data_IF_566172181908
#
_entry.id   IF_566172181908
#
_cell.length_a   1.000
_cell.length_b   1.000
_cell.length_c   1.000
_cell.angle_alpha   90.00
_cell.angle_beta   90.00
_cell.angle_gamma   90.00
#
_symmetry.space_group_name_H-M   'P 1'
#
loop_
_entity.id
_entity.type
_entity.pdbx_description
1 polymer ?
#
# COMPACT_ATOMS: atom_id res chain seq x y z
N UNK A 1 -32.87 26.92 76.03
CA UNK A 1 -33.89 27.11 75.33
C UNK A 1 -33.99 28.95 75.08
N UNK A 2 -34.21 28.97 73.95
CA UNK A 2 -34.22 30.20 72.99
C UNK A 2 -34.87 30.23 71.62
N UNK A 3 -35.25 30.94 70.85
CA UNK A 3 -36.37 30.42 69.76
C UNK A 3 -36.06 30.81 68.25
N UNK A 4 -37.17 30.48 67.75
CA UNK A 4 -36.75 30.63 66.15
C UNK A 4 -36.33 31.63 65.45
N UNK A 5 -35.42 30.72 64.41
CA UNK A 5 -34.80 32.02 62.69
C UNK A 5 -34.97 31.36 62.24
N UNK A 6 -36.09 31.42 60.89
CA UNK A 6 -36.03 31.34 59.72
C UNK A 6 -34.79 31.55 59.13
N UNK A 7 -34.07 30.59 58.28
CA UNK A 7 -32.59 31.25 57.38
C UNK A 7 -33.46 30.63 55.78
N UNK A 8 -34.40 31.82 54.67
CA UNK A 8 -34.29 31.51 53.82
C UNK A 8 -33.26 30.29 52.84
N UNK A 9 -33.94 29.69 52.23
CA UNK A 9 -33.07 28.70 51.01
C UNK A 9 -32.84 29.58 49.94
N UNK A 10 -31.83 30.35 50.22
CA UNK A 10 -30.95 30.89 48.78
C UNK A 10 -30.99 29.66 48.02
N UNK A 11 -31.48 28.96 47.05
CA UNK A 11 -30.85 28.52 46.08
C UNK A 11 -30.24 29.63 44.94
N UNK A 12 -29.20 29.62 45.66
CA UNK A 12 -28.17 30.79 44.51
C UNK A 12 -27.88 29.94 43.14
N UNK A 13 -28.63 30.35 41.94
CA UNK A 13 -28.50 30.19 40.44
C UNK A 13 -27.00 29.93 40.57
N UNK A 14 -25.91 28.95 40.32
CA UNK A 14 -25.03 29.27 40.01
C UNK A 14 -24.19 30.55 39.39
N UNK A 15 -23.82 31.37 39.12
CA UNK A 15 -23.73 32.10 37.70
C UNK A 15 -23.30 31.63 36.73
N UNK A 16 -24.89 31.75 35.66
CA UNK A 16 -24.45 30.95 34.54
C UNK A 16 -23.24 31.50 33.86
N UNK A 17 -22.15 32.49 33.85
CA UNK A 17 -20.90 32.57 33.62
C UNK A 17 -20.16 31.41 33.72
N UNK A 18 -20.28 31.21 35.01
CA UNK A 18 -19.13 30.54 35.59
C UNK A 18 -19.51 28.89 35.02
N UNK A 19 -21.00 28.44 34.96
CA UNK A 19 -21.21 27.18 34.61
C UNK A 19 -20.85 27.11 33.10
N UNK A 20 -21.14 28.23 32.37
CA UNK A 20 -20.43 27.93 30.93
C UNK A 20 -18.63 28.16 31.03
N UNK A 21 -18.22 28.66 31.32
CA UNK A 21 -16.58 28.70 31.86
C UNK A 21 -16.22 27.32 31.88
N UNK A 22 -17.20 26.90 33.12
CA UNK A 22 -16.63 25.42 33.37
C UNK A 22 -16.63 24.52 32.51
N UNK A 23 -18.11 24.68 32.11
CA UNK A 23 -18.48 23.51 30.59
C UNK A 23 -17.13 23.47 29.55
N UNK A 24 -16.98 24.48 29.09
CA UNK A 24 -15.75 25.16 28.33
C UNK A 24 -14.59 24.45 28.44
N UNK A 25 -14.22 24.98 29.62
CA UNK A 25 -13.13 24.10 30.29
C UNK A 25 -12.93 22.52 30.53
N UNK A 26 -13.86 21.74 31.02
CA UNK A 26 -14.28 20.48 30.54
C UNK A 26 -14.59 20.13 28.89
N UNK A 27 -14.63 20.74 28.22
CA UNK A 27 -15.30 20.55 26.67
C UNK A 27 -13.17 20.81 26.14
N UNK A 28 -12.94 21.42 26.66
CA UNK A 28 -11.56 21.32 26.21
C UNK A 28 -10.39 20.39 26.48
N UNK A 29 -10.58 20.12 27.85
CA UNK A 29 -10.14 19.12 27.63
C UNK A 29 -9.94 17.79 27.39
N UNK A 30 -11.94 17.54 27.39
CA UNK A 30 -11.85 16.43 26.56
C UNK A 30 -11.79 16.46 25.13
N UNK A 31 -11.70 17.32 24.42
CA UNK A 31 -11.36 17.35 22.96
C UNK A 31 -9.59 16.90 22.84
N UNK A 32 -8.99 17.44 23.78
CA UNK A 32 -7.31 17.49 23.83
C UNK A 32 -6.84 15.73 24.60
N UNK A 33 -8.33 15.25 25.18
CA UNK A 33 -8.17 13.70 25.54
C UNK A 33 -8.19 13.12 24.10
N UNK A 34 -9.66 13.50 24.05
CA UNK A 34 -10.00 12.63 22.11
C UNK A 34 -8.72 12.81 21.40
N UNK A 35 -8.18 14.03 21.17
CA UNK A 35 -6.43 13.69 20.36
C UNK A 35 -5.48 13.16 20.74
N UNK A 36 -5.20 12.97 21.95
CA UNK A 36 -4.17 12.33 23.05
C UNK A 36 -4.64 10.70 22.29
N UNK A 37 -6.15 10.14 22.63
CA UNK A 37 -6.22 8.31 22.30
C UNK A 37 -6.39 8.42 21.24
N UNK A 38 -6.74 9.36 19.82
CA UNK A 38 -6.35 9.27 18.71
C UNK A 38 -4.90 9.23 18.33
N UNK A 39 -4.33 9.57 18.81
CA UNK A 39 -2.43 9.24 18.67
C UNK A 39 -2.01 7.82 19.04
N UNK A 40 -2.54 7.53 20.47
CA UNK A 40 -2.46 6.38 20.77
C UNK A 40 -3.17 5.09 20.19
N UNK A 41 -4.14 5.21 19.78
CA UNK A 41 -4.92 4.17 18.93
C UNK A 41 -4.26 3.91 17.41
N UNK A 42 -3.41 5.30 17.09
CA UNK A 42 -2.41 5.34 15.62
C UNK A 42 -1.39 4.75 15.91
N UNK A 43 -0.58 4.86 16.97
CA UNK A 43 0.37 4.21 17.52
C UNK A 43 0.18 2.28 17.84
N UNK A 44 -1.32 2.28 18.35
CA UNK A 44 -1.17 0.72 19.11
C UNK A 44 -1.35 -0.15 17.71
N UNK A 45 -2.60 0.67 16.49
CA UNK A 45 -2.85 0.29 15.26
C UNK A 45 -1.30 -0.11 14.59
N UNK A 46 -0.48 0.76 14.74
CA UNK A 46 1.47 0.63 13.79
C UNK A 46 1.78 -0.52 14.69
N UNK A 47 2.05 -0.63 15.64
CA UNK A 47 2.67 -2.11 16.62
C UNK A 47 1.61 -3.22 16.17
N UNK A 48 0.79 -3.48 16.10
CA UNK A 48 -0.06 -4.49 15.82
C UNK A 48 0.15 -4.83 14.03
N UNK A 49 0.50 -3.57 13.43
CA UNK A 49 1.00 -3.96 11.83
C UNK A 49 1.91 -4.33 11.75
N UNK A 50 2.95 -3.89 12.85
CA UNK A 50 4.27 -4.43 12.43
C UNK A 50 4.51 -5.59 12.77
N UNK A 51 3.86 -6.00 14.08
CA UNK A 51 3.53 -7.55 14.19
C UNK A 51 2.96 -8.74 13.38
N UNK A 52 1.94 -8.22 12.96
CA UNK A 52 1.46 -9.00 11.69
C UNK A 52 2.51 -8.91 10.52
N UNK A 53 2.99 -8.21 10.42
CA UNK A 53 4.34 -8.31 9.51
C UNK A 53 5.36 -8.96 9.77
N UNK A 54 5.57 -9.19 10.72
CA UNK A 54 6.57 -9.90 11.30
C UNK A 54 6.53 -11.41 11.51
N UNK A 55 5.37 -11.59 11.45
CA UNK A 55 3.91 -12.93 11.80
C UNK A 55 4.17 -13.25 10.64
N UNK A 56 3.76 -12.69 9.56
CA UNK A 56 3.61 -13.43 8.06
C UNK A 56 5.05 -13.19 7.47
N UNK A 57 5.84 -13.30 8.08
CA UNK A 57 7.82 -13.22 7.49
C UNK A 57 7.91 -14.53 8.25
N UNK A 58 7.44 -14.80 9.17
CA UNK A 58 7.89 -15.74 9.76
C UNK A 58 7.15 -17.23 9.50
N UNK A 59 5.49 -17.07 9.47
CA UNK A 59 5.01 -18.26 8.86
C UNK A 59 5.28 -18.36 7.83
N UNK A 60 5.62 -17.63 6.83
CA UNK A 60 5.95 -18.00 4.95
C UNK A 60 7.41 -18.78 5.34
N UNK A 61 8.14 -18.27 6.31
CA UNK A 61 10.01 -18.81 6.51
C UNK A 61 9.47 -20.46 6.86
N UNK A 62 8.94 -20.44 7.96
CA UNK A 62 8.71 -22.08 8.58
C UNK A 62 7.54 -22.63 7.51
N UNK A 63 7.05 -22.77 6.45
CA UNK A 63 6.09 -22.91 5.70
C UNK A 63 7.12 -23.93 4.34
N UNK A 64 8.40 -23.90 4.71
CA UNK A 64 9.25 -24.77 3.66
C UNK A 64 9.23 -26.00 4.12
N UNK A 65 8.59 -27.22 2.88
CA UNK A 65 8.68 -28.69 2.70
C UNK A 65 9.57 -29.11 3.56
N UNK A 66 10.08 -29.53 4.78
CA UNK A 66 10.37 -31.09 4.73
C UNK A 66 10.55 -31.96 3.57
N UNK A 67 11.84 -32.14 2.78
CA UNK A 67 11.94 -33.43 1.91
C UNK A 67 13.04 -33.01 0.80
N UNK A 68 14.16 -33.60 1.16
CA UNK A 68 15.41 -33.97 0.15
C UNK A 68 16.38 -33.72 -0.32
N UNK A 69 17.60 -33.47 -0.49
CA UNK A 69 18.55 -33.42 -1.71
C UNK A 69 19.31 -31.88 -1.71
N UNK A 70 20.16 -31.58 -1.21
CA UNK A 70 21.71 -32.28 -1.13
C UNK A 70 22.31 -31.88 -2.17
N UNK A 71 23.45 -31.28 -1.60
CA UNK A 71 24.69 -31.93 -2.52
C UNK A 71 24.93 -30.54 -3.34
N UNK A 72 25.89 -29.79 -3.45
CA UNK A 72 27.57 -29.41 -3.19
C UNK A 72 27.75 -27.89 -3.15
N UNK A 73 28.70 -27.89 -2.14
CA UNK A 73 29.69 -26.22 -2.65
C UNK A 73 30.17 -26.73 -3.77
N UNK A 74 30.47 -25.74 -4.88
CA UNK A 74 31.66 -25.75 -5.60
C UNK A 74 32.70 -24.53 -6.13
N UNK A 75 33.37 -24.69 -5.48
CA UNK A 75 34.66 -23.28 -5.52
C UNK A 75 35.34 -23.25 -6.92
N UNK A 76 35.44 -21.89 -7.52
CA UNK A 76 35.89 -21.76 -8.08
C UNK A 76 37.47 -21.96 -8.42
N UNK A 77 38.47 -22.62 -9.35
CA UNK A 77 39.51 -22.53 -9.73
C UNK A 77 39.48 -22.99 -11.70
N UNK A 78 40.17 -21.88 -12.11
CA UNK A 78 40.34 -21.92 -13.04
C UNK A 78 42.19 -22.79 -13.31
N UNK A 79 42.21 -23.63 -14.46
CA UNK A 79 43.30 -24.04 -14.94
C UNK A 79 43.73 -24.86 -16.11
N UNK A 80 44.21 -24.72 -17.21
CA UNK A 80 44.14 -25.21 -18.61
C UNK A 80 45.19 -26.39 -18.28
N UNK A 81 44.99 -27.50 -19.24
CA UNK A 81 45.85 -28.11 -20.14
C UNK A 81 45.40 -29.28 -21.17
N UNK A 82 45.61 -28.93 -22.35
CA UNK A 82 45.94 -29.72 -23.88
C UNK A 82 46.59 -31.14 -23.91
N UNK A 83 45.89 -32.10 -24.25
CA UNK A 83 46.23 -33.47 -24.84
C UNK A 83 45.31 -34.15 -25.28
N UNK A 84 45.57 -34.32 -26.83
CA UNK A 84 45.62 -35.51 -27.58
C UNK A 84 44.80 -37.45 -26.85
N UNK A 85 43.77 -37.92 -27.38
CA UNK A 85 44.22 -38.88 -28.65
C UNK A 85 43.05 -40.20 -28.35
N UNK A 86 42.41 -40.67 -29.66
CA UNK A 86 41.11 -41.05 -30.21
C UNK A 86 40.93 -42.66 -30.24
N UNK A 87 40.21 -42.64 -30.56
CA UNK A 87 39.94 -44.29 -31.05
C UNK A 87 38.07 -44.48 -31.23
N UNK A 88 37.41 -44.81 -32.72
CA UNK A 88 36.47 -45.11 -33.23
C UNK A 88 35.94 -45.91 -32.36
N UNK A 89 34.49 -45.89 -32.09
CA UNK A 89 33.66 -46.96 -32.50
C UNK A 89 32.33 -46.76 -32.42
N UNK A 90 31.69 -47.18 -34.13
CA UNK A 90 30.18 -46.99 -34.68
C UNK A 90 29.54 -48.01 -33.46
N UNK A 91 28.12 -47.25 -33.55
CA UNK A 91 27.01 -47.84 -33.34
C UNK A 91 25.89 -47.11 -33.82
N UNK A 92 25.26 -48.20 -34.73
CA UNK A 92 24.30 -47.09 -35.62
C UNK A 92 23.03 -47.39 -34.93
N UNK A 93 21.77 -46.52 -34.44
CA UNK A 93 20.26 -46.47 -34.04
C UNK A 93 19.88 -45.88 -34.17
N UNK A 94 18.68 -46.05 -34.87
CA UNK A 94 17.99 -45.28 -35.79
C UNK A 94 16.49 -44.18 -35.10
N UNK A 95 16.24 -42.87 -35.61
CA UNK A 95 15.12 -42.42 -35.02
C UNK A 95 15.57 -40.94 -34.48
N UNK A 96 15.28 -39.73 -34.97
CA UNK A 96 14.05 -39.65 -35.66
C UNK A 96 13.37 -38.42 -35.44
N UNK A 97 13.35 -37.07 -36.41
CA UNK A 97 12.97 -35.72 -35.92
C UNK A 97 13.46 -34.83 -34.75
N UNK A 98 13.43 -33.69 -35.44
CA UNK A 98 13.57 -32.29 -34.71
C UNK A 98 12.67 -32.24 -33.70
N UNK A 99 12.87 -30.62 -32.60
CA UNK A 99 13.62 -29.71 -32.69
C UNK A 99 13.71 -29.61 -30.98
N UNK A 100 14.94 -28.69 -30.81
CA UNK A 100 15.36 -28.64 -29.70
C UNK A 100 14.39 -27.62 -28.41
N UNK A 101 13.37 -28.64 -28.02
CA UNK A 101 12.51 -27.60 -27.04
C UNK A 101 13.30 -26.88 -26.07
N UNK A 102 13.14 -25.69 -26.70
CA UNK A 102 13.57 -24.60 -25.43
C UNK A 102 12.36 -24.47 -24.16
N UNK A 103 12.83 -24.83 -23.06
CA UNK A 103 12.42 -25.14 -21.77
C UNK A 103 11.90 -24.00 -21.37
N UNK A 104 10.65 -23.46 -21.79
CA UNK A 104 9.73 -22.50 -21.40
C UNK A 104 9.80 -22.64 -19.82
N UNK A 105 10.53 -21.77 -18.99
CA UNK A 105 10.90 -21.39 -17.73
C UNK A 105 9.17 -21.87 -16.99
N UNK A 106 8.77 -22.52 -16.72
CA UNK A 106 7.30 -22.53 -16.03
C UNK A 106 7.41 -21.99 -14.94
N UNK A 107 7.17 -20.72 -14.55
CA UNK A 107 7.13 -19.94 -13.64
C UNK A 107 5.53 -20.58 -12.71
N UNK A 108 5.95 -22.15 -12.06
CA UNK A 108 5.64 -22.06 -11.01
C UNK A 108 4.65 -21.28 -10.03
N UNK A 109 3.73 -20.44 -10.59
CA UNK A 109 2.65 -19.38 -10.06
C UNK A 109 2.59 -20.26 -8.71
N UNK A 110 3.13 -20.62 -7.45
CA UNK A 110 2.55 -20.74 -6.48
C UNK A 110 1.33 -19.92 -6.25
N UNK A 111 0.04 -20.74 -6.06
CA UNK A 111 -1.14 -19.52 -5.54
C UNK A 111 -0.85 -19.00 -4.19
N UNK A 112 0.05 -17.64 -3.87
CA UNK A 112 0.39 -16.84 -2.67
C UNK A 112 -0.43 -16.38 -2.82
N UNK A 113 -1.45 -15.79 -2.36
CA UNK A 113 -2.56 -15.20 -2.04
C UNK A 113 -2.63 -14.47 -3.74
N UNK A 114 -4.17 -14.93 -3.51
CA UNK A 114 -4.63 -14.29 -4.75
C UNK A 114 -4.74 -12.24 -4.33
N UNK A 115 -4.75 -11.85 -5.44
CA UNK A 115 -3.21 -10.43 -5.55
C UNK A 115 -4.90 -9.88 -5.94
N UNK A 116 -5.44 -9.20 -4.69
CA UNK A 116 -6.85 -8.58 -4.56
C UNK A 116 -7.07 -7.46 -5.36
N UNK A 117 -7.73 -7.84 -6.53
CA UNK A 117 -7.67 -6.65 -7.91
C UNK A 117 -8.79 -5.61 -7.45
N UNK A 118 -8.39 -4.59 -7.31
CA UNK A 118 -8.83 -3.72 -6.72
C UNK A 118 -10.19 -3.30 -7.99
N UNK A 119 -11.54 -2.69 -7.74
CA UNK A 119 -12.70 -2.94 -8.66
C UNK A 119 -12.78 -1.79 -8.69
N UNK A 120 -12.84 -0.79 -8.38
CA UNK A 120 -13.11 0.46 -8.03
C UNK A 120 -12.55 1.77 -7.81
N UNK A 121 -12.58 3.08 -7.67
CA UNK A 121 -11.92 4.19 -7.40
C UNK A 121 -11.59 4.34 -5.75
N UNK A 122 -12.53 3.45 -4.97
CA UNK A 122 -12.54 3.87 -3.61
C UNK A 122 -11.23 2.58 -3.00
N UNK A 123 -11.32 1.49 -3.84
CA UNK A 123 -10.29 0.69 -3.72
C UNK A 123 -9.12 1.15 -4.32
N UNK A 124 -8.96 1.73 -4.96
CA UNK A 124 -7.80 2.71 -5.65
C UNK A 124 -7.07 3.63 -4.74
N UNK A 125 -8.32 4.16 -4.30
CA UNK A 125 -7.75 5.41 -3.22
C UNK A 125 -7.04 4.95 -1.54
N UNK A 126 -8.27 3.40 -1.38
CA UNK A 126 -7.53 2.95 0.06
C UNK A 126 -6.44 2.62 -0.21
N UNK A 127 -6.01 1.69 -1.47
CA UNK A 127 -4.28 0.88 -1.74
C UNK A 127 -3.23 2.44 -1.93
N UNK A 128 -3.81 3.33 -2.33
CA UNK A 128 -2.91 4.48 -2.72
C UNK A 128 -2.52 5.17 -0.89
N UNK A 129 -3.25 5.42 -0.46
CA UNK A 129 -3.20 6.04 0.96
C UNK A 129 -2.00 4.64 1.43
N UNK A 130 -2.80 3.37 1.73
CA UNK A 130 -1.76 2.63 2.65
C UNK A 130 -0.17 2.41 1.94
N UNK A 131 -0.22 2.74 0.51
CA UNK A 131 1.33 2.68 0.22
C UNK A 131 1.71 3.86 0.65
N UNK A 132 1.37 4.92 0.46
CA UNK A 132 1.70 6.16 0.97
C UNK A 132 2.86 6.28 1.88
N UNK A 133 1.51 5.83 3.05
CA UNK A 133 1.46 6.09 4.35
C UNK A 133 3.49 5.03 4.40
N UNK A 134 3.34 3.78 4.17
CA UNK A 134 4.53 3.20 4.08
C UNK A 134 5.61 3.67 3.33
N UNK A 135 5.32 4.62 2.07
CA UNK A 135 7.04 4.92 1.44
C UNK A 135 7.16 6.51 2.18
N UNK A 136 6.61 7.06 3.28
CA UNK A 136 6.45 8.26 3.85
C UNK A 136 7.53 8.19 5.11
N UNK A 137 7.06 6.69 5.45
CA UNK A 137 8.60 6.14 6.84
C UNK A 137 9.55 4.96 5.81
N UNK A 138 9.75 4.70 4.83
CA UNK A 138 10.68 3.44 4.47
C UNK A 138 11.14 4.41 3.32
N UNK A 139 10.71 5.78 3.43
CA UNK A 139 11.96 6.56 2.02
C UNK A 139 11.85 5.54 0.73
N UNK A 140 11.25 4.52 0.83
CA UNK A 140 11.47 3.59 -0.83
C UNK A 140 10.41 3.48 -1.68
N UNK A 141 10.25 3.82 -2.53
CA UNK A 141 9.20 3.23 -3.56
C UNK A 141 9.06 1.85 -3.61
N UNK A 142 10.33 0.87 -3.98
CA UNK A 142 10.42 -0.70 -4.18
C UNK A 142 10.01 -1.33 -2.57
N UNK A 143 10.55 -0.75 -2.17
CA UNK A 143 9.94 -1.46 -0.52
C UNK A 143 8.64 -1.17 0.07
N UNK A 144 7.87 -0.26 -0.20
CA UNK A 144 6.32 0.10 -0.05
C UNK A 144 5.58 -0.86 -0.78
N UNK A 145 6.21 -0.89 -2.16
CA UNK A 145 5.47 -1.90 -3.26
C UNK A 145 5.63 -3.24 -2.95
N UNK A 146 6.40 -3.47 -2.31
CA UNK A 146 6.89 -4.87 -2.00
C UNK A 146 6.05 -5.33 -0.92
N UNK A 147 6.46 -4.75 0.42
CA UNK A 147 5.71 -4.89 1.52
C UNK A 147 3.60 -4.98 1.08
N UNK A 148 3.51 -4.00 0.17
CA UNK A 148 2.00 -3.78 -0.03
C UNK A 148 1.79 -5.13 -1.10
N UNK A 149 2.32 -5.61 -1.22
CA UNK A 149 2.82 -6.80 -2.94
C UNK A 149 1.80 -5.99 -3.99
N UNK A 150 2.35 -4.69 -4.24
CA UNK A 150 1.78 -4.38 -5.80
C UNK A 150 2.37 -3.82 -6.26
N UNK A 151 2.43 -4.22 -7.95
CA UNK A 151 3.28 -3.91 -9.04
C UNK A 151 3.67 -2.49 -9.37
N UNK A 152 4.45 -2.12 -9.61
CA UNK A 152 4.61 -0.60 -10.03
C UNK A 152 4.00 -0.13 -11.37
N UNK A 153 3.84 -0.59 -11.96
CA UNK A 153 2.94 -0.31 -13.42
C UNK A 153 1.34 0.09 -13.05
N UNK A 154 0.84 -1.08 -12.06
CA UNK A 154 -0.41 -1.22 -11.70
C UNK A 154 -0.53 0.41 -10.46
N UNK A 155 0.02 0.77 -9.58
CA UNK A 155 0.39 1.78 -8.92
C UNK A 155 0.26 3.19 -9.93
N UNK A 156 1.12 2.73 -10.96
CA UNK A 156 1.60 4.20 -12.06
C UNK A 156 0.24 4.56 -12.31
N UNK A 157 -0.55 3.14 -13.55
CA UNK A 157 -1.98 3.16 -14.49
C UNK A 157 -2.92 3.72 -13.67
N UNK A 158 -3.10 3.46 -12.23
CA UNK A 158 -4.27 4.38 -11.46
C UNK A 158 -4.17 5.30 -10.35
N UNK A 159 -2.56 5.73 -10.25
CA UNK A 159 -2.18 7.24 -9.59
C UNK A 159 -3.00 8.37 -10.17
N UNK A 160 -3.70 8.51 -11.19
CA UNK A 160 -4.34 9.46 -11.60
C UNK A 160 -6.19 9.64 -10.96
N UNK A 161 -6.63 8.24 -10.53
CA UNK A 161 -7.54 8.58 -9.75
C UNK A 161 -7.52 9.07 -8.81
N UNK A 162 -6.32 8.59 -7.82
CA UNK A 162 -5.84 8.87 -7.04
C UNK A 162 -5.90 10.39 -6.72
N UNK A 163 -4.82 10.70 -7.83
CA UNK A 163 -4.39 11.80 -7.91
C UNK A 163 -5.54 13.15 -7.62
N UNK A 164 -6.56 12.95 -8.52
CA UNK A 164 -7.33 13.62 -9.20
C UNK A 164 -8.32 13.71 -7.41
N UNK A 165 -9.24 12.52 -6.82
CA UNK A 165 -9.47 12.56 -5.66
C UNK A 165 -8.74 13.38 -4.10
N UNK A 166 -7.64 13.44 -4.49
CA UNK A 166 -6.71 13.89 -3.15
C UNK A 166 -6.57 15.20 -3.36
N UNK A 167 -6.30 15.60 -4.86
CA UNK A 167 -6.24 16.98 -5.00
C UNK A 167 -7.05 18.09 -5.45
N UNK A 168 -8.04 17.74 -6.31
CA UNK A 168 -8.96 18.38 -6.73
C UNK A 168 -10.34 17.37 -7.14
N UNK A 169 -11.12 17.19 -5.91
CA UNK A 169 -12.02 16.56 -5.26
C UNK A 169 -13.32 16.80 -6.46
N UNK A 170 -13.38 18.58 -6.69
CA UNK A 170 -14.33 19.37 -7.22
C UNK A 170 -14.56 18.96 -8.82
N UNK A 171 -13.10 18.48 -9.50
CA UNK A 171 -12.80 17.56 -10.68
C UNK A 171 -13.43 16.40 -10.87
N UNK A 172 -13.92 15.82 -10.25
CA UNK A 172 -14.30 14.03 -10.53
C UNK A 172 -15.71 14.59 -10.43
N UNK A 173 -16.72 15.52 -10.48
CA UNK A 173 -17.74 15.60 -10.92
C UNK A 173 -18.12 16.07 -12.71
N UNK A 174 -16.82 16.66 -13.42
CA UNK A 174 -16.65 16.56 -14.77
C UNK A 174 -16.01 15.79 -15.21
N UNK A 175 -15.17 14.75 -14.73
CA UNK A 175 -14.85 12.88 -14.93
C UNK A 175 -16.51 12.23 -14.80
N UNK A 176 -17.21 12.51 -13.90
CA UNK A 176 -18.25 11.71 -14.01
C UNK A 176 -18.15 10.52 -13.42
N UNK A 177 -19.26 9.92 -12.69
CA UNK A 177 -18.83 8.70 -12.07
C UNK A 177 -18.64 7.37 -12.75
N UNK A 178 -17.57 6.67 -11.94
CA UNK A 178 -17.33 5.13 -12.56
C UNK A 178 -18.65 3.71 -12.54
N UNK A 179 -18.93 3.05 -12.99
CA UNK A 179 -19.54 2.26 -13.41
C UNK A 179 -18.79 1.30 -14.15
N UNK A 180 -18.60 0.08 -13.17
CA UNK A 180 -17.97 -1.13 -13.85
C UNK A 180 -18.57 -2.02 -14.79
N UNK A 181 -19.96 -1.22 -15.15
CA UNK A 181 -20.43 -2.15 -16.10
C UNK A 181 -20.58 -1.78 -17.26
N UNK A 182 -20.50 -0.09 -16.98
CA UNK A 182 -20.11 0.58 -18.64
C UNK A 182 -18.51 0.34 -19.06
N UNK A 183 -17.62 0.16 -18.29
CA UNK A 183 -15.93 0.55 -18.40
C UNK A 183 -15.11 0.13 -17.50
N UNK A 184 -14.26 0.02 -17.84
CA UNK A 184 -12.86 -0.57 -16.71
C UNK A 184 -12.20 0.46 -16.14
N UNK A 185 -11.80 0.18 -14.97
CA UNK A 185 -11.13 0.86 -14.23
C UNK A 185 -9.74 1.68 -14.97
N UNK A 186 -9.02 1.17 -15.52
CA UNK A 186 -8.18 2.02 -16.57
C UNK A 186 -8.46 2.64 -17.56
N UNK A 187 -10.04 2.88 -17.78
CA UNK A 187 -10.60 3.54 -19.14
C UNK A 187 -10.58 4.94 -18.41
N UNK A 188 -11.53 4.69 -16.96
CA UNK A 188 -11.78 5.63 -15.74
C UNK A 188 -10.58 6.02 -15.31
N UNK A 189 -9.35 6.08 -15.40
CA UNK A 189 -8.18 6.72 -14.94
C UNK A 189 -7.79 7.29 -16.16
N UNK A 190 -7.91 7.20 -17.22
CA UNK A 190 -7.63 7.81 -18.55
C UNK A 190 -8.10 8.92 -17.94
N UNK A 191 -9.60 8.96 -17.83
CA UNK A 191 -10.51 9.83 -17.83
C UNK A 191 -10.00 10.76 -16.78
N UNK A 192 -9.92 10.94 -15.76
CA UNK A 192 -9.69 11.61 -14.48
C UNK A 192 -8.14 12.48 -15.22
N UNK A 193 -7.33 11.38 -15.85
CA UNK A 193 -5.85 12.30 -16.52
C UNK A 193 -6.30 12.99 -17.15
N UNK A 194 -7.16 13.08 -18.12
CA UNK A 194 -7.81 14.17 -19.29
C UNK A 194 -8.23 15.21 -18.63
N UNK A 195 -8.95 15.33 -17.08
CA UNK A 195 -9.77 16.00 -16.78
C UNK A 195 -8.99 17.30 -16.16
N UNK A 196 -8.15 16.75 -15.58
CA UNK A 196 -6.52 17.39 -14.45
C UNK A 196 -6.54 18.38 -15.66
N UNK A 197 -6.46 19.72 -15.53
CA UNK A 197 -6.01 20.78 -16.13
C UNK A 197 -4.57 21.07 -15.70
N UNK A 198 -3.83 21.34 -15.95
CA UNK A 198 -2.46 22.15 -16.26
C UNK A 198 -1.78 22.46 -14.52
N UNK A 199 -3.13 23.49 -13.74
CA UNK A 199 -3.18 24.13 -12.57
C UNK A 199 -3.02 22.67 -11.82
N UNK A 200 -3.94 22.00 -11.74
CA UNK A 200 -4.00 20.27 -10.80
C UNK A 200 -2.55 19.74 -10.86
N UNK A 201 -2.30 19.87 -12.09
CA UNK A 201 -0.67 18.86 -12.32
C UNK A 201 0.35 19.41 -11.80
N UNK A 202 0.17 21.15 -11.91
CA UNK A 202 1.46 21.55 -11.40
C UNK A 202 1.46 21.00 -9.75
N UNK A 203 -0.19 21.30 -8.90
CA UNK A 203 -0.42 21.24 -7.40
C UNK A 203 0.08 19.56 -7.11
N UNK A 204 0.09 18.58 -8.05
CA UNK A 204 0.05 17.52 -7.91
C UNK A 204 1.83 17.49 -7.80
N UNK A 205 2.59 17.60 -8.77
CA UNK A 205 4.10 18.21 -8.31
C UNK A 205 4.16 18.50 -7.51
N UNK A 206 3.85 19.93 -7.15
CA UNK A 206 4.07 20.28 -5.72
C UNK A 206 3.88 18.84 -4.60
N UNK A 207 3.23 18.30 -4.28
CA UNK A 207 2.73 17.39 -3.33
C UNK A 207 3.24 15.76 -3.13
N UNK A 208 3.57 15.49 -4.54
CA UNK A 208 5.15 14.70 -4.94
C UNK A 208 6.03 14.88 -4.16
N UNK A 209 6.95 15.98 -4.52
CA UNK A 209 8.00 16.76 -4.16
C UNK A 209 8.00 16.58 -2.25
N UNK A 210 6.62 17.18 -1.48
CA UNK A 210 6.31 17.31 -0.49
C UNK A 210 6.24 15.84 0.31
N UNK A 211 6.19 14.95 -0.51
CA UNK A 211 5.67 13.49 -0.09
C UNK A 211 4.27 13.28 0.64
N UNK A 212 3.98 14.14 0.60
CA UNK A 212 2.06 14.03 0.58
C UNK A 212 1.49 13.46 -0.69
N UNK A 213 2.10 12.96 -1.77
CA UNK A 213 1.64 12.04 -3.01
C UNK A 213 2.76 11.35 -3.11
N UNK A 214 2.52 9.67 -3.71
CA UNK A 214 3.63 8.88 -4.39
C UNK A 214 4.36 9.32 -5.68
N UNK A 215 5.51 9.76 -5.49
CA UNK A 215 6.40 10.28 -6.45
C UNK A 215 6.39 9.34 -7.75
N UNK A 216 5.32 8.99 -8.33
CA UNK A 216 5.19 8.21 -9.49
C UNK A 216 3.76 8.89 -10.55
N UNK A 217 4.68 8.40 -11.58
CA UNK A 217 3.63 9.05 -12.66
C UNK A 217 3.47 8.31 -13.71
N UNK A 218 2.35 7.84 -14.38
CA UNK A 218 1.99 7.29 -15.55
C UNK A 218 1.71 8.18 -16.85
N UNK A 219 2.22 7.84 -18.23
CA UNK A 219 2.40 8.51 -19.16
C UNK A 219 1.79 7.46 -20.21
N UNK A 220 0.40 7.87 -20.34
CA UNK A 220 -0.74 7.10 -21.44
C UNK A 220 0.35 7.51 -22.16
N UNK A 221 0.12 6.45 -22.96
CA UNK A 221 0.91 6.28 -24.60
C UNK A 221 -0.60 6.41 -25.57
N UNK A 222 0.39 7.45 -26.04
CA UNK A 222 -1.23 7.56 -27.61
C UNK A 222 -1.00 6.77 -28.36
#
# INVERSE_FOLDING_TARGET
MNPATSRHDTNTPGNPFILISNLRAHLYVSLEKNAWLQKRIEELEEERNFLRCQLDRFIVNMRSPDGEGGEEEEVEEDADSSVENGTKKKGRGRGGGEPRMKMRRIFRITHGRERQRVKDPDGVLIRYKKILYTYQRVRSMSRAFQIHGVDRNTMASTSPIAELLLVAPEKVTEVGEFEASKEKLLDYARRCYKAMDEETHAKVQSMKKTNKLLPISYRFRN
#
